data_IF_667462395045
#
_entry.id   IF_667462395045
#
_cell.length_a   1.000
_cell.length_b   1.000
_cell.length_c   1.000
_cell.angle_alpha   90.00
_cell.angle_beta   90.00
_cell.angle_gamma   90.00
#
_symmetry.space_group_name_H-M   'P 1'
#
loop_
_entity.id
_entity.type
_entity.pdbx_description
1 polymer ?
#
# COMPACT_ATOMS: atom_id res chain seq x y z
N UNK A 1 -26.01 -1.40 10.96
CA UNK A 1 -24.36 -1.60 10.67
C UNK A 1 -24.60 -3.57 10.24
N UNK A 2 -25.63 -4.04 9.75
CA UNK A 2 -25.61 -5.28 9.53
C UNK A 2 -25.02 -6.36 8.83
N UNK A 3 -23.94 -5.94 8.39
CA UNK A 3 -23.48 -7.23 7.72
C UNK A 3 -22.24 -7.74 8.58
N UNK A 4 -22.35 -8.94 8.28
CA UNK A 4 -21.56 -9.99 9.00
C UNK A 4 -19.93 -9.93 8.99
N UNK A 5 -19.11 -10.25 10.11
CA UNK A 5 -18.27 -10.12 10.43
C UNK A 5 -17.30 -10.74 8.95
N UNK A 6 -17.78 -11.59 8.26
CA UNK A 6 -16.92 -12.67 7.51
C UNK A 6 -17.36 -11.97 6.17
N UNK A 7 -17.99 -10.97 5.82
CA UNK A 7 -18.37 -9.83 4.50
C UNK A 7 -17.11 -9.10 4.78
N UNK A 8 -16.66 -8.54 5.51
CA UNK A 8 -15.99 -7.41 5.94
C UNK A 8 -14.47 -7.74 6.34
N UNK A 9 -14.11 -9.32 6.55
CA UNK A 9 -13.47 -9.95 6.41
C UNK A 9 -12.97 -10.15 5.04
N UNK A 10 -13.93 -10.31 3.91
CA UNK A 10 -13.88 -10.55 2.55
C UNK A 10 -13.27 -8.99 1.85
N UNK A 11 -13.79 -8.14 2.22
CA UNK A 11 -13.33 -6.78 2.23
C UNK A 11 -12.19 -6.16 2.27
N UNK A 12 -11.47 -6.72 3.62
CA UNK A 12 -10.19 -6.57 4.52
C UNK A 12 -9.13 -6.96 3.27
N UNK A 13 -9.30 -8.88 2.84
CA UNK A 13 -8.30 -9.28 1.99
C UNK A 13 -8.17 -9.08 0.81
N UNK A 14 -9.39 -8.14 0.07
CA UNK A 14 -9.52 -7.72 -1.43
C UNK A 14 -8.49 -6.55 -1.16
N UNK A 15 -9.04 -6.28 0.23
CA UNK A 15 -8.08 -4.44 0.03
C UNK A 15 -6.73 -4.44 0.37
N UNK A 16 -6.14 -5.59 0.98
CA UNK A 16 -5.18 -5.86 1.34
C UNK A 16 -4.09 -6.93 -0.12
N UNK A 17 -4.79 -7.61 -0.51
CA UNK A 17 -4.25 -8.34 -1.69
C UNK A 17 -4.03 -7.39 -3.07
N UNK A 18 -5.12 -6.04 -3.03
CA UNK A 18 -5.20 -5.61 -3.98
C UNK A 18 -3.66 -4.05 -3.86
N UNK A 19 -3.78 -3.70 -2.89
CA UNK A 19 -3.21 -2.52 -2.45
C UNK A 19 -1.36 -3.17 -1.81
N UNK A 20 -0.72 -4.60 -1.09
CA UNK A 20 0.17 -4.23 -1.28
C UNK A 20 1.30 -5.18 -2.60
N UNK A 21 0.78 -5.59 -3.83
CA UNK A 21 1.49 -5.33 -5.02
C UNK A 21 1.49 -4.07 -5.55
N UNK A 22 0.44 -3.68 -5.40
CA UNK A 22 0.71 -2.42 -6.43
C UNK A 22 1.50 -1.35 -5.41
N UNK A 23 2.01 -0.93 -4.44
CA UNK A 23 2.94 -0.41 -3.46
C UNK A 23 3.64 -1.02 -3.54
N UNK A 24 4.24 -2.49 -3.62
CA UNK A 24 5.75 -3.07 -3.88
C UNK A 24 6.04 -2.53 -4.84
N UNK A 25 5.13 -2.67 -6.33
CA UNK A 25 5.67 -2.32 -7.48
C UNK A 25 5.69 -0.76 -8.06
N UNK A 26 5.15 0.24 -7.30
CA UNK A 26 5.11 1.58 -7.50
C UNK A 26 6.53 1.97 -6.52
N UNK A 27 6.46 1.02 -5.31
CA UNK A 27 8.15 1.27 -4.63
C UNK A 27 9.42 1.04 -4.84
N UNK A 28 9.04 -0.41 -6.18
CA UNK A 28 10.33 -0.37 -6.69
C UNK A 28 10.68 0.70 -7.50
N UNK A 29 9.86 0.94 -8.45
CA UNK A 29 10.13 1.98 -9.13
C UNK A 29 10.47 3.13 -8.84
N UNK A 30 9.88 3.99 -7.88
CA UNK A 30 10.29 5.03 -6.56
C UNK A 30 12.12 4.56 -5.98
N UNK A 31 11.99 3.55 -5.72
CA UNK A 31 13.19 2.80 -5.10
C UNK A 31 14.81 2.88 -6.14
N UNK A 32 14.44 2.44 -7.84
CA UNK A 32 15.15 2.77 -8.80
C UNK A 32 15.51 3.97 -9.11
N UNK A 33 14.49 5.29 -9.41
CA UNK A 33 14.42 6.58 -9.34
C UNK A 33 15.07 7.49 -8.28
N UNK A 34 14.89 7.15 -7.17
CA UNK A 34 15.98 7.06 -6.03
C UNK A 34 17.58 6.98 -6.38
N UNK A 35 18.13 5.67 -6.75
CA UNK A 35 19.48 5.60 -7.13
C UNK A 35 19.93 6.11 -9.04
N UNK A 36 18.94 6.80 -9.35
CA UNK A 36 19.65 7.32 -10.58
C UNK A 36 20.50 8.98 -9.96
N UNK A 37 20.88 9.00 -11.03
CA UNK A 37 21.99 9.95 -11.03
C UNK A 37 21.30 11.12 -11.83
N UNK A 38 20.31 12.21 -11.72
CA UNK A 38 19.98 13.79 -11.80
C UNK A 38 19.91 14.42 -11.18
N UNK A 39 20.01 15.60 -11.70
CA UNK A 39 19.64 17.25 -10.89
C UNK A 39 18.70 17.32 -10.26
N UNK A 40 18.46 17.46 -8.47
CA UNK A 40 17.65 17.23 -7.86
C UNK A 40 17.51 15.97 -7.09
N UNK A 41 18.09 15.24 -7.39
CA UNK A 41 18.08 13.69 -6.19
C UNK A 41 17.97 14.12 -5.27
N UNK A 42 19.13 15.20 -4.26
CA UNK A 42 19.25 15.48 -2.71
C UNK A 42 17.82 15.55 -2.23
N UNK A 43 16.82 16.53 -2.78
CA UNK A 43 15.53 17.22 -2.45
C UNK A 43 15.05 16.24 -2.51
N UNK A 44 14.83 15.48 -3.57
CA UNK A 44 13.40 14.55 -4.18
C UNK A 44 13.89 13.51 -2.93
N UNK A 45 14.55 12.79 -2.54
CA UNK A 45 15.04 12.00 -0.83
C UNK A 45 14.26 12.41 -0.07
N UNK A 46 14.32 13.62 0.72
CA UNK A 46 13.25 13.72 1.62
C UNK A 46 11.72 14.03 1.83
N UNK A 47 11.66 14.52 0.32
CA UNK A 47 10.47 14.35 -0.30
C UNK A 47 9.39 13.20 -0.63
N UNK A 48 10.27 12.28 -0.91
CA UNK A 48 9.40 11.32 -1.33
C UNK A 48 9.12 10.49 0.58
N UNK A 49 9.99 10.85 1.35
CA UNK A 49 9.79 10.19 2.50
C UNK A 49 8.72 10.73 3.34
N UNK A 50 8.08 11.84 3.09
CA UNK A 50 7.13 12.86 3.74
C UNK A 50 5.79 12.10 3.98
N UNK A 51 5.51 11.26 3.16
CA UNK A 51 4.16 10.90 3.37
C UNK A 51 4.03 9.73 4.42
N UNK A 52 4.89 9.02 4.57
CA UNK A 52 5.21 8.05 5.44
C UNK A 52 5.33 8.55 6.71
N UNK A 53 6.07 9.59 7.24
CA UNK A 53 6.41 10.24 8.67
C UNK A 53 4.95 11.25 8.74
N UNK A 54 3.85 11.28 8.06
CA UNK A 54 2.69 12.23 8.31
C UNK A 54 1.80 10.77 8.85
N UNK A 55 1.38 11.32 10.20
CA UNK A 55 0.18 9.97 10.98
C UNK A 55 -1.02 9.84 10.16
N UNK A 56 -0.89 8.16 9.99
CA UNK A 56 -1.96 7.68 9.13
C UNK A 56 -4.01 8.52 9.54
N UNK A 57 -3.74 9.08 10.10
CA UNK A 57 -4.93 9.43 10.87
C UNK A 57 -5.15 11.56 9.94
N UNK A 58 -3.68 11.67 10.16
CA UNK A 58 -3.54 12.76 9.36
C UNK A 58 -3.78 12.89 7.47
N UNK A 59 -2.71 11.97 7.41
CA UNK A 59 -2.90 11.43 6.02
C UNK A 59 -4.38 11.23 5.68
N UNK A 60 -5.25 10.57 5.68
CA UNK A 60 -6.50 10.81 5.98
C UNK A 60 -7.62 12.00 6.01
N UNK A 61 -7.56 12.71 6.10
CA UNK A 61 -7.55 13.80 6.60
C UNK A 61 -7.12 14.82 5.42
N UNK A 62 -6.01 14.68 5.17
CA UNK A 62 -5.32 15.24 3.94
C UNK A 62 -6.30 14.89 2.53
N UNK A 63 -6.45 13.53 2.40
CA UNK A 63 -6.66 12.53 1.42
C UNK A 63 -8.39 13.23 0.97
N UNK A 64 -9.29 13.57 2.72
CA UNK A 64 -10.75 13.94 2.42
C UNK A 64 -10.29 15.26 1.51
N UNK A 65 -9.56 15.89 2.12
CA UNK A 65 -9.66 17.31 0.99
C UNK A 65 -9.66 17.32 -0.58
N UNK A 66 -8.67 16.29 -0.77
CA UNK A 66 -8.28 16.10 -2.06
C UNK A 66 -9.29 15.52 -2.67
N UNK A 67 -10.17 14.81 -2.17
CA UNK A 67 -11.04 13.89 -2.69
C UNK A 67 -12.26 14.50 -2.34
N UNK A 68 -12.43 15.86 -1.66
CA UNK A 68 -13.78 16.56 -1.98
C UNK A 68 -14.80 16.56 -3.17
N UNK A 69 -15.98 16.71 -2.89
CA UNK A 69 -16.78 16.01 -3.86
C UNK A 69 -17.31 17.82 -4.80
N UNK A 70 -16.62 18.49 -4.06
CA UNK A 70 -17.57 19.73 -4.66
C UNK A 70 -16.32 21.18 -4.45
N UNK A 71 -14.97 20.73 -3.73
CA UNK A 71 -13.72 21.93 -3.52
C UNK A 71 -12.82 21.13 -4.31
N UNK A 72 -12.83 20.15 -3.82
CA UNK A 72 -11.64 19.07 -3.77
C UNK A 72 -10.26 18.86 -4.82
N UNK A 73 -9.05 19.31 -4.09
CA UNK A 73 -7.60 19.39 -4.75
C UNK A 73 -7.94 18.65 -6.72
N UNK A 74 -8.28 17.14 -6.26
CA UNK A 74 -8.50 16.32 -7.34
C UNK A 74 -9.22 16.43 -8.64
N UNK A 75 -10.57 17.08 -7.66
CA UNK A 75 -11.67 17.34 -8.88
C UNK A 75 -11.25 18.95 -9.30
N UNK A 76 -10.74 19.72 -9.38
CA UNK A 76 -10.29 20.82 -9.76
C UNK A 76 -9.03 20.74 -10.67
N UNK A 77 -8.01 19.49 -10.57
CA UNK A 77 -6.92 19.64 -11.33
C UNK A 77 -8.09 18.91 -12.47
N UNK A 78 -8.51 17.45 -12.75
CA UNK A 78 -8.95 16.91 -13.27
C UNK A 78 -9.84 17.67 -14.57
N UNK A 79 -11.00 18.89 -13.70
CA UNK A 79 -11.49 19.73 -14.54
C UNK A 79 -10.95 20.83 -15.08
N UNK A 80 -9.82 21.15 -14.86
CA UNK A 80 -8.77 21.87 -15.42
C UNK A 80 -8.67 21.27 -16.80
N UNK A 81 -7.91 20.49 -16.74
CA UNK A 81 -7.22 19.21 -17.68
C UNK A 81 -8.14 19.00 -18.84
N UNK A 82 -9.84 19.09 -18.59
CA UNK A 82 -10.79 18.50 -19.59
C UNK A 82 -11.05 17.24 -19.79
N UNK A 83 -10.10 16.88 -18.29
CA UNK A 83 -10.55 15.36 -18.50
C UNK A 83 -11.84 15.06 -17.92
N UNK A 84 -12.81 15.78 -17.03
CA UNK A 84 -14.05 15.46 -16.51
C UNK A 84 -14.72 16.97 -16.79
N UNK A 85 -16.23 16.40 -17.15
CA UNK A 85 -16.75 18.06 -17.19
C UNK A 85 -17.63 18.40 -16.01
N UNK A 86 -17.88 17.72 -14.75
CA UNK A 86 -18.40 17.97 -13.54
C UNK A 86 -17.43 17.60 -12.46
N UNK A 87 -17.61 17.99 -10.96
CA UNK A 87 -17.01 17.44 -9.59
C UNK A 87 -17.85 15.88 -9.77
N UNK A 88 -16.80 15.02 -9.22
CA UNK A 88 -16.74 13.69 -9.23
C UNK A 88 -16.91 13.55 -7.70
N UNK A 89 -18.20 13.13 -6.90
CA UNK A 89 -18.59 12.58 -5.50
C UNK A 89 -18.10 11.52 -5.04
N UNK A 90 -15.90 11.31 -5.18
CA UNK A 90 -15.04 10.27 -4.90
C UNK A 90 -16.14 9.52 -3.96
N UNK A 91 -16.34 9.94 -2.05
CA UNK A 91 -16.64 9.68 -1.08
C UNK A 91 -17.68 8.80 -1.33
N UNK A 92 -18.90 9.51 -1.79
CA UNK A 92 -19.97 9.43 -2.02
C UNK A 92 -20.75 7.93 -2.80
N UNK A 93 -19.72 7.44 -3.66
CA UNK A 93 -19.64 5.96 -4.20
C UNK A 93 -19.04 5.02 -4.02
N UNK A 94 -19.56 4.04 -3.69
CA UNK A 94 -18.92 3.05 -3.11
C UNK A 94 -17.98 2.37 -3.80
N UNK A 95 -18.02 2.44 -4.83
CA UNK A 95 -16.49 1.78 -6.15
C UNK A 95 -15.17 3.06 -5.54
N UNK A 96 -15.92 4.62 -5.81
CA UNK A 96 -15.09 5.57 -5.87
C UNK A 96 -14.37 5.43 -4.08
N UNK A 97 -14.83 5.23 -3.42
CA UNK A 97 -14.66 5.40 -2.08
C UNK A 97 -13.66 4.43 -1.89
N UNK A 98 -13.75 3.21 -2.24
CA UNK A 98 -13.26 1.69 -2.01
C UNK A 98 -11.33 1.94 -2.69
N UNK A 99 -11.48 2.68 -3.60
CA UNK A 99 -10.40 3.38 -4.83
C UNK A 99 -9.44 4.91 -4.07
N UNK A 100 -10.47 5.71 -3.57
CA UNK A 100 -9.74 6.83 -2.91
C UNK A 100 -8.90 6.43 -1.52
N UNK A 101 -9.75 5.30 -0.65
CA UNK A 101 -9.33 4.58 0.06
C UNK A 101 -7.97 4.24 0.13
N UNK A 102 -7.91 3.24 -1.28
CA UNK A 102 -6.53 2.51 -1.88
C UNK A 102 -5.57 3.28 -1.94
N UNK A 103 -5.84 4.11 -2.55
CA UNK A 103 -5.05 5.54 -3.25
C UNK A 103 -4.31 6.17 -2.27
N UNK A 104 -5.28 7.05 -0.97
CA UNK A 104 -4.86 7.11 0.23
C UNK A 104 -3.91 5.80 0.67
N UNK A 105 -3.96 4.87 0.87
CA UNK A 105 -3.50 3.94 1.60
C UNK A 105 -1.85 3.88 0.68
N UNK A 106 -1.98 3.58 -0.39
CA UNK A 106 -0.73 2.94 -1.35
C UNK A 106 0.07 4.28 -0.61
N UNK A 107 -0.15 5.42 -0.99
CA UNK A 107 0.60 6.77 -0.81
C UNK A 107 1.17 6.65 0.62
N UNK A 108 0.72 6.20 1.11
CA UNK A 108 1.27 6.50 2.91
C UNK A 108 2.29 5.45 2.90
N UNK A 109 2.17 4.18 2.17
CA UNK A 109 2.76 3.06 2.22
C UNK A 109 4.34 2.56 1.22
N UNK A 110 4.07 3.57 0.43
CA UNK A 110 5.18 3.53 -1.10
C UNK A 110 7.00 4.45 -0.34
N UNK A 111 6.58 5.26 0.52
CA UNK A 111 8.53 5.42 0.83
C UNK A 111 8.74 4.36 1.44
N UNK A 112 8.27 3.65 2.49
CA UNK A 112 8.93 2.81 3.68
C UNK A 112 9.36 1.66 2.40
N UNK A 113 8.54 1.15 1.75
CA UNK A 113 8.53 -0.01 1.02
C UNK A 113 9.71 0.32 -0.16
N UNK A 114 9.79 1.76 -0.77
CA UNK A 114 10.81 2.11 -1.36
C UNK A 114 12.37 2.37 -0.84
N UNK A 115 12.23 2.38 0.57
CA UNK A 115 13.61 2.11 1.41
C UNK A 115 14.00 1.11 1.48
N UNK A 116 13.50 0.30 2.03
CA UNK A 116 13.48 -1.32 1.92
C UNK A 116 14.24 -1.67 0.24
N UNK A 117 13.36 -1.51 -0.19
CA UNK A 117 13.98 -2.29 -1.90
C UNK A 117 15.02 -1.38 -2.24
N UNK A 118 15.04 0.09 -1.99
CA UNK A 118 16.36 0.62 -2.33
C UNK A 118 17.73 -0.22 -1.93
N UNK A 119 17.53 -0.20 -0.53
CA UNK A 119 18.48 -0.93 0.00
C UNK A 119 18.77 -2.44 -0.44
N UNK A 120 18.12 -2.80 -0.84
CA UNK A 120 18.27 -4.55 -1.54
C UNK A 120 19.27 -3.98 -3.11
N UNK A 121 18.52 -3.13 -3.73
CA UNK A 121 19.06 -3.01 -5.04
C UNK A 121 20.35 -2.49 -4.59
N UNK A 122 20.65 -1.23 -3.59
CA UNK A 122 22.24 -1.60 -3.54
C UNK A 122 22.69 -2.65 -3.07
N UNK A 123 22.69 -3.86 -3.15
CA UNK A 123 23.40 -5.03 -3.14
C UNK A 123 24.12 -5.30 -4.50
N UNK A 124 23.31 -4.74 -5.62
CA UNK A 124 23.80 -5.64 -6.75
C UNK A 124 25.00 -5.01 -7.78
N UNK A 125 26.08 -6.05 -7.53
CA UNK A 125 27.37 -4.95 -7.83
C UNK A 125 27.42 -4.46 -9.59
N UNK A 126 27.65 -3.46 -9.70
CA UNK A 126 28.07 -2.29 -10.78
C UNK A 126 28.32 -3.36 -12.25
N UNK A 127 29.27 -4.29 -11.89
CA UNK A 127 29.88 -5.27 -12.95
C UNK A 127 28.99 -5.86 -13.46
N UNK A 128 27.96 -6.61 -12.39
CA UNK A 128 26.65 -6.90 -13.15
C UNK A 128 26.24 -6.30 -14.38
N UNK A 129 25.95 -4.93 -14.19
CA UNK A 129 25.08 -4.19 -14.93
C UNK A 129 25.51 -3.92 -16.04
N UNK A 130 27.14 -3.71 -16.39
CA UNK A 130 28.52 -3.28 -17.00
C UNK A 130 28.39 -4.18 -17.87
N UNK A 131 27.91 -5.82 -17.29
CA UNK A 131 28.58 -6.55 -17.81
C UNK A 131 27.02 -7.05 -19.05
N UNK A 132 26.20 -6.61 -18.70
CA UNK A 132 24.89 -6.71 -19.34
C UNK A 132 24.62 -5.61 -20.64
N UNK A 133 25.33 -4.55 -20.31
CA UNK A 133 25.40 -3.58 -21.41
C UNK A 133 26.32 -4.14 -22.42
N UNK A 134 27.44 -4.88 -22.18
CA UNK A 134 28.53 -5.33 -23.12
C UNK A 134 27.22 -6.55 -23.92
N UNK A 135 26.59 -7.52 -23.50
CA UNK A 135 25.86 -8.25 -24.05
C UNK A 135 24.35 -7.09 -24.84
N UNK A 136 24.13 -5.70 -24.55
CA UNK A 136 22.90 -5.27 -25.48
C UNK A 136 22.00 -5.76 -24.55
N UNK A 137 21.92 -5.91 -23.41
CA UNK A 137 20.75 -6.10 -22.58
C UNK A 137 19.92 -5.14 -22.20
N UNK A 138 18.67 -4.74 -22.93
CA UNK A 138 17.96 -3.77 -22.64
C UNK A 138 17.35 -3.28 -21.47
N UNK A 139 16.59 -2.40 -21.09
CA UNK A 139 16.46 -2.11 -19.86
C UNK A 139 15.55 -3.10 -18.75
N UNK A 140 14.23 -3.49 -20.07
CA UNK A 140 13.55 -3.97 -19.45
C UNK A 140 14.19 -5.65 -19.33
N UNK A 141 14.79 -6.11 -20.08
CA UNK A 141 15.47 -7.62 -19.72
C UNK A 141 16.42 -7.53 -18.61
N UNK A 142 16.80 -5.90 -18.17
CA UNK A 142 17.74 -6.19 -16.85
C UNK A 142 16.82 -6.29 -15.84
N UNK A 143 16.08 -5.45 -15.77
CA UNK A 143 14.81 -5.57 -14.67
C UNK A 143 14.27 -7.32 -14.55
N UNK A 144 13.79 -7.85 -15.02
CA UNK A 144 13.42 -9.16 -15.20
C UNK A 144 14.35 -10.11 -14.72
N UNK A 145 15.60 -9.60 -15.40
CA UNK A 145 16.34 -11.47 -16.30
C UNK A 145 17.61 -11.39 -14.97
N UNK A 146 17.75 -9.81 -14.10
CA UNK A 146 18.88 -9.64 -13.27
C UNK A 146 18.41 -9.00 -12.16
N UNK A 147 17.87 -7.45 -12.06
CA UNK A 147 17.37 -7.03 -10.84
C UNK A 147 16.51 -7.43 -9.79
N UNK A 148 14.96 -8.32 -10.07
CA UNK A 148 14.23 -8.65 -10.09
C UNK A 148 14.64 -9.75 -9.02
N UNK A 149 15.32 -10.83 -9.83
CA UNK A 149 15.74 -12.14 -9.24
C UNK A 149 16.93 -11.99 -7.80
N UNK A 150 17.27 -10.65 -8.26
CA UNK A 150 18.67 -10.52 -7.01
C UNK A 150 18.17 -9.83 -5.86
N UNK A 151 17.08 -9.43 -6.58
CA UNK A 151 16.18 -8.92 -5.01
C UNK A 151 14.87 -9.17 -4.32
N UNK A 152 14.59 -10.92 -5.06
CA UNK A 152 13.88 -11.48 -5.00
C UNK A 152 13.17 -11.77 -3.65
N UNK A 153 14.16 -12.00 -2.63
CA UNK A 153 13.70 -11.78 -1.00
C UNK A 153 13.63 -10.93 -0.71
N UNK A 154 14.28 -9.53 -0.73
CA UNK A 154 13.69 -8.47 -0.30
C UNK A 154 11.99 -8.15 -0.76
N UNK A 155 11.91 -8.10 -2.39
CA UNK A 155 10.64 -8.33 -2.77
C UNK A 155 9.47 -8.74 -1.89
N UNK A 156 9.54 -10.14 -1.78
CA UNK A 156 8.78 -10.74 -0.60
C UNK A 156 8.73 -10.28 0.85
N UNK A 157 9.63 -10.25 1.64
CA UNK A 157 9.73 -9.37 2.89
C UNK A 157 8.84 -8.00 2.74
N UNK A 158 9.16 -6.87 1.56
CA UNK A 158 8.19 -6.27 1.51
C UNK A 158 7.00 -6.11 1.34
N UNK A 159 6.36 -7.39 0.45
CA UNK A 159 5.08 -7.76 0.15
C UNK A 159 4.76 -8.72 1.38
N UNK A 160 5.15 -9.44 1.92
CA UNK A 160 4.70 -9.97 3.73
C UNK A 160 4.44 -8.23 4.36
N UNK A 161 5.29 -7.46 4.67
CA UNK A 161 5.06 -6.58 5.43
C UNK A 161 3.77 -5.54 5.22
N UNK A 162 3.71 -5.37 3.92
CA UNK A 162 2.88 -4.52 2.66
C UNK A 162 1.14 -5.18 3.10
N UNK A 163 1.62 -6.68 3.32
CA UNK A 163 0.30 -7.43 3.50
C UNK A 163 0.06 -7.40 4.95
N UNK A 164 0.75 -7.20 5.94
CA UNK A 164 0.36 -6.66 7.61
C UNK A 164 -0.09 -5.62 7.59
N UNK A 165 0.43 -4.59 7.15
CA UNK A 165 -0.03 -3.00 7.07
C UNK A 165 -1.67 -2.97 6.58
N UNK A 166 -1.56 -3.77 5.21
CA UNK A 166 -2.87 -3.43 4.63
C UNK A 166 -4.22 -4.06 5.25
N UNK A 167 -3.77 -5.29 6.12
CA UNK A 167 -4.70 -6.08 7.22
C UNK A 167 -5.14 -5.01 8.50
N UNK A 168 -4.06 -4.69 8.83
CA UNK A 168 -3.99 -3.76 10.15
C UNK A 168 -4.61 -2.50 10.24
N UNK A 169 -4.87 -1.78 8.37
CA UNK A 169 -5.23 -0.53 8.18
C UNK A 169 -6.38 -0.09 9.10
N UNK A 170 -6.48 1.12 9.58
CA UNK A 170 -7.77 1.62 10.46
C UNK A 170 -7.17 2.89 9.95
N UNK A 171 -6.06 3.76 9.96
CA UNK A 171 -6.21 5.10 10.42
C UNK A 171 -6.86 6.03 9.26
N UNK A 172 -6.35 5.40 7.99
CA UNK A 172 -6.69 5.96 6.70
C UNK A 172 -8.10 5.75 6.74
N UNK A 173 -8.55 4.31 7.11
CA UNK A 173 -10.41 4.41 6.83
C UNK A 173 -10.89 5.42 7.58
N UNK A 174 -10.46 4.83 9.09
CA UNK A 174 -11.26 6.04 10.21
C UNK A 174 -11.39 7.35 9.22
N UNK A 175 -10.32 8.15 9.08
CA UNK A 175 -9.58 9.38 8.84
C UNK A 175 -10.69 9.90 7.61
N UNK A 176 -10.80 9.14 6.71
CA UNK A 176 -10.97 9.44 5.32
C UNK A 176 -12.37 9.12 4.82
N UNK A 177 -12.98 7.96 5.49
CA UNK A 177 -14.66 7.50 5.22
C UNK A 177 -15.18 7.35 6.13
N UNK A 178 -14.66 6.99 7.54
CA UNK A 178 -15.10 6.59 8.76
C UNK A 178 -16.12 5.30 8.07
N UNK A 179 -16.03 4.19 7.36
CA UNK A 179 -16.23 3.12 6.91
C UNK A 179 -17.26 3.23 5.63
N UNK A 180 -17.28 4.43 5.20
CA UNK A 180 -18.50 4.81 4.32
C UNK A 180 -18.24 4.46 2.99
N UNK A 181 -19.11 5.04 2.20
CA UNK A 181 -20.88 4.93 2.07
C UNK A 181 -21.37 3.59 2.25
N UNK A 182 -22.44 3.57 3.48
CA UNK A 182 -23.05 2.21 3.70
C UNK A 182 -22.35 1.08 4.10
N UNK A 183 -20.93 1.25 4.72
CA UNK A 183 -20.13 0.57 5.01
C UNK A 183 -18.98 0.04 3.92
N UNK A 184 -18.99 0.47 2.69
CA UNK A 184 -18.48 0.12 1.59
C UNK A 184 -17.24 0.07 1.95
N UNK A 185 -16.05 0.64 2.50
CA UNK A 185 -14.57 0.55 3.36
C UNK A 185 -14.89 0.48 4.24
N UNK A 186 -15.56 -0.32 5.03
CA UNK A 186 -15.29 -0.52 6.58
C UNK A 186 -14.22 -1.79 6.75
N UNK A 187 -13.02 -1.99 6.83
CA UNK A 187 -12.42 -2.92 6.89
C UNK A 187 -12.46 -3.75 8.29
N UNK A 188 -11.78 -5.06 8.56
CA UNK A 188 -12.21 -5.96 9.73
C UNK A 188 -11.38 -4.39 11.04
N UNK A 189 -10.55 -4.22 10.59
CA UNK A 189 -9.48 -2.88 11.91
C UNK A 189 -10.36 -1.92 12.44
N UNK A 190 -10.74 -1.31 11.45
CA UNK A 190 -11.89 -0.79 11.87
C UNK A 190 -13.58 -0.69 12.48
N UNK A 191 -13.76 -2.23 11.58
CA UNK A 191 -14.65 -3.07 12.24
C UNK A 191 -14.54 -3.31 13.98
N UNK A 192 -13.77 -3.63 14.31
CA UNK A 192 -13.04 -4.58 15.63
C UNK A 192 -13.26 -2.77 16.86
N UNK A 193 -12.44 -1.82 16.30
CA UNK A 193 -12.09 -0.52 16.99
C UNK A 193 -13.94 -0.39 17.28
N UNK A 194 -14.63 -0.34 16.03
CA UNK A 194 -16.21 0.35 16.54
C UNK A 194 -17.23 -0.70 17.40
N UNK A 195 -17.11 -1.99 17.59
CA UNK A 195 -17.50 -2.84 18.03
C UNK A 195 -16.50 -2.10 19.45
N UNK A 196 -15.80 -2.36 19.71
CA UNK A 196 -14.76 -2.25 20.95
C UNK A 196 -15.86 -0.75 21.64
N UNK A 197 -15.45 0.14 21.25
CA UNK A 197 -15.39 1.40 21.38
C UNK A 197 -16.61 2.68 20.78
N UNK A 198 -17.37 1.98 19.83
CA UNK A 198 -18.52 2.46 20.05
C UNK A 198 -19.91 1.71 20.53
N UNK A 199 -20.10 0.15 20.39
CA UNK A 199 -20.87 -0.39 21.19
C UNK A 199 -20.27 -1.09 22.37
N UNK A 200 -18.95 -0.71 22.64
CA UNK A 200 -18.77 -1.07 24.18
C UNK A 200 -18.86 -3.02 24.07
N UNK A 201 -18.88 -3.48 23.13
CA UNK A 201 -18.94 -4.61 23.31
C UNK A 201 -17.91 -5.24 23.04
N UNK A 202 -16.35 -5.57 24.01
CA UNK A 202 -15.59 -5.61 24.23
C UNK A 202 -15.20 -7.02 24.03
N UNK A 203 -15.63 -8.05 24.43
CA UNK A 203 -15.88 -9.81 24.04
C UNK A 203 -16.00 -9.78 22.68
N UNK A 204 -16.43 -9.40 21.97
CA UNK A 204 -16.59 -9.31 20.59
C UNK A 204 -15.42 -8.92 19.71
N UNK A 205 -15.04 -7.74 20.11
CA UNK A 205 -14.30 -6.72 19.68
C UNK A 205 -12.69 -7.71 19.66
N UNK A 206 -12.72 -8.66 21.20
CA UNK A 206 -11.22 -9.11 21.31
C UNK A 206 -11.14 -10.58 20.36
N UNK A 207 -12.93 -11.60 20.91
CA UNK A 207 -12.40 -12.50 19.62
C UNK A 207 -12.19 -12.04 18.17
N UNK A 208 -12.97 -10.94 18.01
CA UNK A 208 -12.66 -10.81 16.22
C UNK A 208 -11.02 -9.94 16.30
N UNK A 209 -11.00 -9.40 17.37
CA UNK A 209 -9.00 -9.11 17.03
C UNK A 209 -7.97 -10.68 16.79
N UNK A 210 -8.34 -11.58 17.73
CA UNK A 210 -7.73 -12.66 17.55
C UNK A 210 -8.40 -13.62 16.04
N UNK A 211 -9.36 -13.18 15.66
CA UNK A 211 -9.29 -13.66 14.59
C UNK A 211 -8.58 -13.14 13.50
N UNK A 212 -8.30 -12.09 13.65
CA UNK A 212 -7.69 -11.44 12.68
C UNK A 212 -6.41 -11.72 12.78
N UNK A 213 -5.35 -11.63 14.02
CA UNK A 213 -4.52 -12.26 14.00
C UNK A 213 -4.37 -13.92 13.43
N UNK A 214 -4.91 -14.69 14.01
CA UNK A 214 -4.73 -15.74 13.27
C UNK A 214 -4.95 -15.87 11.93
N UNK A 215 -5.73 -15.01 11.26
CA UNK A 215 -6.10 -15.19 9.50
C UNK A 215 -4.51 -14.31 9.11
N UNK A 216 -3.93 -13.09 10.28
CA UNK A 216 -2.73 -12.19 9.44
C UNK A 216 -1.40 -13.36 9.58
N UNK A 217 -1.39 -14.41 10.14
CA UNK A 217 -0.51 -15.81 10.60
C UNK A 217 -0.52 -16.20 9.72
N UNK A 218 -1.67 -16.75 9.18
CA UNK A 218 -2.04 -18.00 8.00
C UNK A 218 -1.31 -16.98 6.55
N UNK A 219 -2.14 -16.09 6.70
CA UNK A 219 -1.66 -15.63 5.51
C UNK A 219 0.04 -14.87 5.25
N UNK A 220 0.77 -14.96 5.93
CA UNK A 220 2.27 -14.48 6.09
C UNK A 220 2.80 -16.08 6.04
N UNK A 221 2.20 -17.02 6.46
CA UNK A 221 3.06 -18.28 6.42
C UNK A 221 2.35 -18.96 5.52
N UNK A 222 1.22 -18.64 5.09
CA UNK A 222 1.14 -19.41 3.03
C UNK A 222 2.06 -18.16 2.54
N UNK A 223 2.37 -17.30 2.24
CA UNK A 223 3.44 -16.40 1.41
C UNK A 223 4.56 -17.15 1.87
N UNK A 224 5.24 -17.39 2.84
CA UNK A 224 6.29 -17.64 3.13
C UNK A 224 6.65 -19.58 2.93
N UNK A 225 5.36 -19.98 2.93
CA UNK A 225 5.54 -21.60 2.12
C UNK A 225 5.70 -21.84 0.62
N UNK A 226 4.73 -20.52 0.05
CA UNK A 226 4.88 -20.37 -1.65
C UNK A 226 5.81 -20.39 -1.99
N UNK A 227 7.27 -19.90 -1.48
CA UNK A 227 8.50 -19.63 -1.77
C UNK A 227 9.19 -20.02 -1.37
N UNK A 228 10.36 -20.80 -1.88
CA UNK A 228 11.24 -21.86 -1.58
C UNK A 228 12.23 -21.15 -0.99
N UNK A 229 12.87 -22.37 0.30
CA UNK A 229 13.43 -21.89 0.79
C UNK A 229 15.25 -21.32 0.86
N UNK A 230 15.64 -21.62 -0.31
CA UNK A 230 16.82 -21.03 -1.19
C UNK A 230 17.21 -19.62 -1.04
N UNK A 231 15.53 -18.57 -1.49
CA UNK A 231 15.76 -17.58 -1.73
C UNK A 231 15.70 -16.80 -0.62
N UNK A 232 15.41 -17.43 0.47
CA UNK A 232 15.44 -16.54 2.21
C UNK A 232 17.06 -17.36 2.80
N UNK A 233 17.74 -18.03 3.21
CA UNK A 233 18.90 -18.76 3.32
C UNK A 233 19.50 -18.88 1.94
N UNK A 234 20.61 -17.57 1.94
CA UNK A 234 21.61 -17.46 0.85
C UNK A 234 23.17 -18.17 2.06
N UNK A 235 23.61 -19.19 1.83
CA UNK A 235 24.96 -19.92 2.28
C UNK A 235 25.37 -19.45 1.46
#
# INVERSE_FOLDING_TARGET
MGCPAEARLGATLIFTITTAPVTVIISLGVARLLLTKFVGRAILRPVVLLPWAIPGSVAGILWLWIFHGQWGLLNGVLLKLGIIKNYIPWLMNARLAKFSVSVAHIWTQVPFASILLMAALTTISKEIYDACEVDGAGNFRRLISITIPQIKAMLIITLIYECIIGLTSYDVVYSLTAGGPGGATTLLSYFIWAEAFKLLSFGRAAALGVIMAVITFALIMAILKAIPADILVKE
#
